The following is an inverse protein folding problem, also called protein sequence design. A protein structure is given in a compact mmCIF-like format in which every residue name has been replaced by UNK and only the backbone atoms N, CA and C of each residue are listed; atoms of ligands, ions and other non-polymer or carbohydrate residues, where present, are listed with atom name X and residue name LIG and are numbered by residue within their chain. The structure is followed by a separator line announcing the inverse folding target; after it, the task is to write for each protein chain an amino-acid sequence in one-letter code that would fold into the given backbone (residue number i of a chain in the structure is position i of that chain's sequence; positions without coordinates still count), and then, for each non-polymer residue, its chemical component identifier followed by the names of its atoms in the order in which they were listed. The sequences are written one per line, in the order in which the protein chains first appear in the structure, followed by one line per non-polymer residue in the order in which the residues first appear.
data_IF_236122059762
#
_entry.id   IF_236122059762
#
_cell.length_a   1.000
_cell.length_b   1.000
_cell.length_c   1.000
_cell.angle_alpha   90.00
_cell.angle_beta   90.00
_cell.angle_gamma   90.00
#
_symmetry.space_group_name_H-M   'P 1'
#
loop_
_entity.id
_entity.type
_entity.pdbx_description
1 polymer ?
#
# COMPACT_ATOMS: atom_id res chain seq x y z
N UNK A 1 20.19 -24.68 -13.00
CA UNK A 1 20.14 -23.00 -12.88
C UNK A 1 19.69 -23.02 -11.83
N UNK A 2 20.55 -21.71 -11.28
CA UNK A 2 20.76 -21.22 -9.89
C UNK A 2 18.98 -21.07 -9.30
N UNK A 3 18.51 -21.09 -7.91
CA UNK A 3 17.65 -20.42 -7.45
C UNK A 3 17.10 -19.48 -7.34
N UNK A 4 17.98 -18.47 -7.31
CA UNK A 4 17.57 -17.20 -7.33
C UNK A 4 17.28 -16.64 -8.71
N UNK A 5 17.66 -17.26 -10.18
CA UNK A 5 16.84 -16.75 -11.42
C UNK A 5 15.90 -16.95 -11.04
N UNK A 6 14.86 -17.97 -10.94
CA UNK A 6 13.16 -18.54 -10.51
C UNK A 6 12.81 -17.45 -9.76
N UNK A 7 13.65 -16.96 -8.00
CA UNK A 7 13.12 -16.21 -7.72
C UNK A 7 12.96 -14.86 -7.94
N UNK A 8 13.89 -14.36 -8.94
CA UNK A 8 13.96 -13.35 -9.72
C UNK A 8 12.82 -13.09 -11.45
N UNK A 9 12.44 -14.18 -11.24
CA UNK A 9 11.96 -14.28 -12.80
C UNK A 9 10.54 -14.34 -12.10
N UNK A 10 9.96 -14.96 -10.75
CA UNK A 10 8.78 -14.73 -10.00
C UNK A 10 8.08 -13.45 -9.50
N UNK A 11 9.69 -12.57 -9.26
CA UNK A 11 9.26 -11.42 -8.80
C UNK A 11 9.00 -10.74 -10.20
N UNK A 12 9.95 -10.44 -11.70
CA UNK A 12 9.72 -9.33 -12.47
C UNK A 12 7.76 -10.16 -13.13
N UNK A 13 7.45 -10.92 -12.97
CA UNK A 13 6.23 -11.34 -13.44
C UNK A 13 5.22 -10.91 -12.37
N UNK A 14 5.40 -10.57 -11.32
CA UNK A 14 4.63 -9.93 -10.00
C UNK A 14 4.58 -8.91 -10.41
N UNK A 15 5.61 -7.91 -10.15
CA UNK A 15 5.51 -6.21 -11.00
C UNK A 15 4.95 -6.32 -12.17
N UNK A 16 4.99 -6.92 -13.27
CA UNK A 16 4.25 -6.75 -14.87
C UNK A 16 2.79 -7.10 -14.09
N UNK A 17 2.56 -7.54 -13.37
CA UNK A 17 0.58 -7.98 -12.97
C UNK A 17 0.67 -6.10 -12.43
N UNK A 18 1.12 -5.98 -11.73
CA UNK A 18 1.06 -4.91 -11.00
C UNK A 18 1.30 -3.25 -11.70
N UNK A 19 2.28 -3.39 -12.58
CA UNK A 19 2.27 -2.10 -13.46
C UNK A 19 0.89 -2.01 -14.52
N UNK A 20 -0.02 -2.90 -14.60
CA UNK A 20 -1.04 -3.00 -14.98
C UNK A 20 -2.06 -1.53 -14.65
N UNK A 21 -1.84 -1.56 -13.34
CA UNK A 21 -2.50 -0.81 -11.89
C UNK A 21 -2.20 0.26 -11.72
N UNK A 22 -0.61 0.32 -11.48
CA UNK A 22 0.14 0.99 -11.09
C UNK A 22 1.16 1.65 -12.08
N UNK A 23 1.61 2.80 -12.30
CA UNK A 23 2.36 2.96 -12.92
C UNK A 23 3.99 3.04 -12.11
N UNK A 24 5.22 3.75 -12.57
CA UNK A 24 6.32 3.50 -11.59
C UNK A 24 6.32 5.12 -10.91
N UNK A 25 5.52 5.88 -11.28
CA UNK A 25 5.66 7.23 -10.64
C UNK A 25 4.64 6.74 -9.56
N UNK A 26 3.53 6.41 -9.65
CA UNK A 26 2.69 5.85 -8.38
C UNK A 26 3.06 5.32 -7.42
N UNK A 27 4.01 4.58 -7.51
CA UNK A 27 4.31 3.38 -6.54
C UNK A 27 5.64 4.11 -5.96
N UNK A 28 6.16 5.06 -6.54
CA UNK A 28 7.28 5.99 -5.65
C UNK A 28 6.48 7.11 -4.62
N UNK A 29 5.70 7.76 -5.72
CA UNK A 29 4.23 8.35 -4.68
C UNK A 29 4.05 8.01 -3.51
N UNK A 30 3.18 6.93 -3.65
CA UNK A 30 3.06 6.37 -2.63
C UNK A 30 3.83 6.17 -1.25
N UNK A 31 4.97 5.29 -1.48
CA UNK A 31 5.87 5.31 -1.25
C UNK A 31 6.36 6.57 0.02
N UNK A 32 6.66 7.39 -0.70
CA UNK A 32 6.97 8.74 -0.13
C UNK A 32 5.71 9.17 0.54
N UNK A 33 4.49 9.18 0.56
CA UNK A 33 3.71 9.71 0.92
C UNK A 33 3.19 9.18 2.08
N UNK A 34 3.37 7.84 2.25
CA UNK A 34 3.01 6.57 3.48
C UNK A 34 4.43 6.94 4.46
N UNK A 35 5.73 7.43 4.05
CA UNK A 35 6.54 7.46 4.95
C UNK A 35 6.79 9.08 5.16
N UNK A 36 6.26 9.91 4.76
CA UNK A 36 6.48 11.31 5.38
C UNK A 36 5.07 11.71 6.39
N UNK A 37 3.83 10.73 6.06
CA UNK A 37 2.66 11.51 6.65
C UNK A 37 1.82 11.98 6.00
N UNK A 38 0.21 11.99 5.86
CA UNK A 38 -0.40 13.31 5.74
C UNK A 38 -0.41 14.16 6.31
N UNK A 39 0.19 15.36 6.48
CA UNK A 39 -0.20 16.62 7.08
C UNK A 39 -0.78 17.68 6.52
N UNK A 40 -1.62 17.63 5.30
CA UNK A 40 -2.45 18.43 4.38
C UNK A 40 -3.62 17.51 4.04
N UNK A 41 -4.95 18.30 3.83
CA UNK A 41 -6.35 17.66 3.65
C UNK A 41 -5.68 17.33 1.51
N UNK A 42 -5.00 17.76 1.68
CA UNK A 42 -4.62 17.44 -0.11
C UNK A 42 -3.67 16.17 -0.95
N UNK A 43 -2.92 15.94 0.23
CA UNK A 43 -2.28 14.95 0.23
C UNK A 43 -2.57 13.91 1.10
N UNK A 44 -3.59 14.23 1.58
CA UNK A 44 -4.54 12.94 2.40
C UNK A 44 -5.88 12.58 0.98
N UNK A 45 -5.90 13.25 0.12
CA UNK A 45 -7.21 12.76 -0.81
C UNK A 45 -6.05 12.19 -1.51
N UNK A 46 -4.96 12.54 -2.18
CA UNK A 46 -3.94 11.73 -3.28
C UNK A 46 -3.54 10.58 -2.53
N UNK A 47 -3.17 10.57 -1.30
CA UNK A 47 -2.76 8.93 -0.13
C UNK A 47 -4.07 8.20 -0.75
N UNK A 48 -5.48 8.67 -0.19
CA UNK A 48 -6.28 7.71 -0.41
C UNK A 48 -6.59 7.32 -1.56
N UNK A 49 -6.29 7.81 -2.65
CA UNK A 49 -6.74 7.74 -4.05
C UNK A 49 -5.40 6.67 -4.30
N UNK A 50 -4.49 6.98 -4.38
CA UNK A 50 -3.15 5.57 -4.65
C UNK A 50 -3.78 4.47 -3.53
N UNK A 51 -4.10 4.75 -2.60
CA UNK A 51 -4.40 3.31 -1.64
C UNK A 51 -5.82 2.51 -2.23
N UNK A 52 -6.05 3.04 -2.66
CA UNK A 52 -7.36 2.72 -3.35
C UNK A 52 -6.95 2.09 -4.95
N UNK A 53 -6.15 2.47 -5.38
CA UNK A 53 -5.27 2.00 -6.63
C UNK A 53 -3.89 0.71 -6.02
N UNK A 54 -3.40 1.04 -5.03
CA UNK A 54 -2.64 -0.28 -4.47
C UNK A 54 -3.38 -1.47 -3.86
N UNK A 55 -4.53 -1.35 -3.14
CA UNK A 55 -5.72 -2.07 -3.11
C UNK A 55 -6.06 -2.94 -3.99
N UNK A 56 -6.49 -2.19 -5.91
CA UNK A 56 -7.06 -3.06 -6.52
C UNK A 56 -5.49 -3.77 -7.43
N UNK A 57 -4.11 -3.08 -6.90
CA UNK A 57 -3.53 -3.98 -7.86
C UNK A 57 -2.75 -4.95 -6.61
N UNK A 58 -3.07 -5.35 -5.37
CA UNK A 58 -2.95 -6.45 -4.69
C UNK A 58 -4.03 -7.00 -5.00
N UNK A 59 -5.27 -6.82 -4.81
CA UNK A 59 -6.48 -8.28 -5.52
C UNK A 59 -5.83 -8.76 -6.64
N UNK A 60 -5.62 -8.33 -7.76
CA UNK A 60 -5.10 -8.36 -9.33
C UNK A 60 -3.88 -9.91 -8.96
N UNK A 61 -2.85 -9.04 -8.31
CA UNK A 61 -1.53 -10.33 -8.08
C UNK A 61 -2.20 -11.27 -7.28
N UNK A 62 -3.08 -10.53 -6.44
CA UNK A 62 -3.35 -12.51 -5.53
C UNK A 62 -4.48 -13.27 -6.93
N UNK A 63 -5.34 -12.36 -6.95
CA UNK A 63 -5.84 -13.65 -8.00
C UNK A 63 -5.09 -14.05 -8.90
N UNK A 64 -3.95 -13.52 -9.94
CA UNK A 64 -3.13 -14.52 -10.62
C UNK A 64 -2.06 -15.51 -10.01
N UNK A 65 -2.02 -14.85 -8.64
CA UNK A 65 -1.58 -16.37 -7.75
C UNK A 65 -2.60 -17.40 -7.66
N UNK A 66 -3.71 -16.92 -7.22
CA UNK A 66 -4.39 -18.57 -7.30
C UNK A 66 -4.75 -19.33 -8.44
N UNK A 67 -4.64 -18.16 -9.73
CA UNK A 67 -5.46 -18.95 -10.54
C UNK A 67 -3.87 -19.42 -11.22
N UNK A 68 -2.80 -19.40 -10.79
CA UNK A 68 -1.19 -19.92 -10.73
C UNK A 68 -0.69 -19.57 -12.53
N UNK A 69 -1.05 -18.23 -12.64
CA UNK A 69 -0.51 -17.32 -13.86
C UNK A 69 0.44 -17.01 -12.95
N UNK A 70 1.07 -16.74 -11.70
CA UNK A 70 2.13 -16.08 -11.21
C UNK A 70 2.74 -16.98 -9.91
N UNK A 71 3.39 -17.67 -10.04
CA UNK A 71 3.96 -18.35 -8.85
C UNK A 71 5.89 -18.19 -8.43
N UNK A 72 5.97 -18.51 -7.23
CA UNK A 72 7.13 -18.89 -6.58
C UNK A 72 7.50 -17.58 -5.45
N UNK A 73 8.40 -17.57 -4.77
CA UNK A 73 8.61 -16.86 -3.65
C UNK A 73 9.05 -15.16 -3.96
N UNK A 74 9.50 -14.66 -4.88
CA UNK A 74 9.46 -13.67 -5.55
C UNK A 74 8.17 -12.82 -5.44
N UNK A 75 6.95 -13.35 -6.09
CA UNK A 75 6.05 -13.06 -6.16
C UNK A 75 5.44 -12.78 -4.84
N UNK A 76 5.31 -13.98 -3.83
CA UNK A 76 5.16 -13.90 -2.41
C UNK A 76 5.39 -12.33 -1.78
N UNK A 77 7.05 -12.26 -2.14
CA UNK A 77 7.81 -10.94 -1.28
C UNK A 77 6.83 -9.87 -2.03
N UNK A 78 6.63 -9.56 -2.74
CA UNK A 78 6.03 -8.57 -4.00
C UNK A 78 4.49 -8.27 -3.16
N UNK A 79 3.99 -9.59 -3.07
CA UNK A 79 2.59 -9.29 -2.40
C UNK A 79 2.84 -9.09 -1.30
N UNK A 80 3.41 -9.17 -0.37
CA UNK A 80 3.62 -9.14 1.22
C UNK A 80 4.08 -7.68 1.12
N UNK A 81 5.10 -7.12 0.52
CA UNK A 81 5.63 -5.80 0.68
C UNK A 81 4.38 -4.63 0.64
N UNK A 82 3.56 -5.09 -0.68
CA UNK A 82 2.58 -4.14 -1.16
C UNK A 82 1.62 -3.91 0.10
N UNK A 83 1.54 -5.19 0.30
CA UNK A 83 0.49 -5.23 1.65
C UNK A 83 0.71 -4.37 2.56
N UNK A 84 2.17 -4.74 3.23
CA UNK A 84 2.56 -4.18 4.49
C UNK A 84 2.64 -2.63 4.10
N UNK A 85 2.38 -1.89 2.92
CA UNK A 85 2.80 -0.77 2.52
C UNK A 85 1.01 -0.13 2.69
N UNK A 86 0.27 -1.11 1.98
CA UNK A 86 -1.10 -1.35 1.98
C UNK A 86 -1.81 -0.15 3.20
N UNK A 87 -1.18 -1.21 4.26
CA UNK A 87 -1.79 -1.42 5.31
C UNK A 87 -1.37 0.01 6.39
N UNK A 88 -0.24 0.44 6.47
CA UNK A 88 -0.24 1.44 6.76
C UNK A 88 -0.54 2.55 6.46
N UNK A 89 -0.59 2.70 4.69
CA UNK A 89 -1.62 3.68 4.69
C UNK A 89 -3.00 4.01 4.65
N UNK A 90 -3.60 2.81 4.94
CA UNK A 90 -5.12 2.76 5.29
C UNK A 90 -4.99 3.30 7.21
N UNK A 91 -3.92 2.69 7.80
CA UNK A 91 -3.37 3.18 9.31
C UNK A 91 -3.24 4.99 9.64
N UNK A 92 -2.54 5.96 8.55
CA UNK A 92 -2.17 6.63 8.48
C UNK A 92 -3.96 7.32 7.84
N UNK A 93 -4.46 6.74 7.03
CA UNK A 93 -6.09 7.33 7.10
C UNK A 93 -6.97 7.38 7.96
N UNK A 94 -6.97 6.73 8.44
CA UNK A 94 -7.36 5.96 10.33
C UNK A 94 -7.18 7.25 11.07
N UNK A 95 -6.25 7.51 11.33
CA UNK A 95 -5.57 8.81 12.52
C UNK A 95 -5.51 9.89 12.10
N UNK A 96 -5.73 10.48 10.75
CA UNK A 96 -6.22 11.76 10.14
C UNK A 96 -7.93 11.81 10.37
N UNK A 97 -8.91 11.36 10.55
CA UNK A 97 -9.95 11.25 10.63
C UNK A 97 -10.64 10.90 12.10
N UNK A 98 -9.71 10.49 13.41
CA UNK A 98 -10.10 11.15 14.48
C UNK A 98 -9.96 12.54 15.26
N UNK A 99 -11.59 13.06 15.31
CA UNK A 99 -11.13 14.34 15.99
C UNK A 99 -10.19 14.18 17.05
N UNK A 100 -9.09 14.97 17.71
CA UNK A 100 -8.57 14.87 18.55
C UNK A 100 -9.89 15.29 19.46
N UNK A 101 -10.21 14.20 20.86
CA UNK A 101 -11.27 14.63 21.51
C UNK A 101 -10.76 15.58 22.53
N UNK A 102 -11.43 16.73 22.01
CA UNK A 102 -11.56 18.24 23.01
C UNK A 102 -11.31 17.40 24.24
N UNK A 103 -10.20 17.64 24.87
CA UNK A 103 -10.54 17.53 26.60
C UNK A 103 -10.96 18.94 26.86
N UNK A 104 -12.20 18.38 27.06
CA UNK A 104 -13.37 18.94 28.29
C UNK A 104 -12.45 19.22 29.54
N UNK A 105 -11.48 20.58 29.69
CA UNK A 105 -10.94 20.53 30.86
C UNK A 105 -12.16 21.39 31.93
N UNK A 106 -12.91 20.43 32.94
CA UNK A 106 -13.96 20.62 32.96
C UNK A 106 -13.11 21.14 34.71
N UNK A 107 -12.18 22.08 34.41
CA UNK A 107 -11.89 22.82 36.08
C UNK A 107 -12.55 24.13 35.33
N UNK A 108 -13.61 24.26 37.04
CA UNK A 108 -14.71 25.94 36.85
C UNK A 108 -15.93 25.44 36.80
N UNK A 109 -16.69 24.35 37.76
CA UNK A 109 -17.96 24.46 38.39
C UNK A 109 -17.54 24.93 39.89
N UNK A 110 -17.33 26.36 40.42
CA UNK A 110 -17.67 26.90 41.79
C UNK A 110 -18.80 26.19 42.75
#
# INVERSE_FOLDING_TARGET
MSSTNAFEESKDKALEVIATHLTAEEMVDFGEYNSQGTHDPEDREKLMDLTNKHQQALYQLGQAMIDLEVEGEGALEVFTDMLALTEEALRQLRKTESPRESVVDIRDRD
#
